data_IF_001453960715
#
_entry.id   IF_001453960715
#
_cell.length_a   1.000
_cell.length_b   1.000
_cell.length_c   1.000
_cell.angle_alpha   90.00
_cell.angle_beta   90.00
_cell.angle_gamma   90.00
#
_symmetry.space_group_name_H-M   'P 1'
#
loop_
_entity.id
_entity.type
_entity.pdbx_description
1 polymer ?
#
# COMPACT_ATOMS: atom_id res chain seq x y z
N UNK A 1 -13.67 15.85 -6.20
CA UNK A 1 -13.02 14.42 -6.29
C UNK A 1 -12.10 13.66 -5.12
N UNK A 2 -12.57 13.11 -4.75
CA UNK A 2 -12.00 12.50 -3.31
C UNK A 2 -11.08 11.33 -3.82
N UNK A 3 -9.70 11.56 -2.97
CA UNK A 3 -8.75 10.92 -3.24
C UNK A 3 -8.45 10.11 -2.07
N UNK A 4 -8.42 8.89 -1.59
CA UNK A 4 -8.27 8.13 -0.81
C UNK A 4 -7.20 7.24 -0.52
N UNK A 5 -5.64 6.84 -0.25
CA UNK A 5 -4.61 6.40 0.21
C UNK A 5 -4.66 5.53 1.14
N UNK A 6 -4.60 4.07 0.77
CA UNK A 6 -4.87 2.29 1.59
C UNK A 6 -3.54 1.99 2.12
N UNK A 7 -3.04 2.22 2.99
CA UNK A 7 -2.02 1.56 4.18
C UNK A 7 -2.32 0.03 4.23
N UNK A 8 -1.12 -0.73 5.16
CA UNK A 8 -1.45 -1.86 5.40
C UNK A 8 -0.16 -2.41 6.35
N UNK A 9 -0.66 -2.32 7.47
CA UNK A 9 1.44 -2.81 8.36
C UNK A 9 0.53 -4.19 9.43
N UNK A 10 0.93 -5.15 9.20
CA UNK A 10 0.74 -6.33 9.86
C UNK A 10 2.43 -6.96 9.85
N UNK A 11 2.35 -7.71 10.95
CA UNK A 11 3.28 -8.60 11.31
C UNK A 11 3.98 -8.84 12.35
N UNK A 12 4.66 -9.49 13.00
CA UNK A 12 5.47 -10.21 14.19
C UNK A 12 5.97 -8.65 14.79
N UNK A 13 5.89 -8.13 15.79
CA UNK A 13 7.34 -7.15 16.08
C UNK A 13 8.61 -8.23 16.66
N UNK A 14 8.51 -9.55 16.66
CA UNK A 14 9.63 -10.25 17.25
C UNK A 14 10.30 -10.91 16.56
N UNK A 15 10.41 -10.92 15.29
CA UNK A 15 11.51 -11.85 14.51
C UNK A 15 12.43 -11.33 14.25
N UNK A 16 13.26 -11.40 15.40
CA UNK A 16 14.82 -10.61 15.01
C UNK A 16 15.70 -11.34 14.50
N UNK A 17 15.60 -11.93 13.47
CA UNK A 17 16.40 -12.57 12.33
C UNK A 17 15.63 -12.09 10.34
N UNK A 18 14.81 -11.21 10.83
CA UNK A 18 14.29 -11.05 9.54
C UNK A 18 14.01 -9.49 9.21
N UNK A 19 14.63 -8.92 8.51
CA UNK A 19 14.84 -7.66 8.09
C UNK A 19 13.75 -6.44 7.65
N UNK A 20 12.32 -7.53 8.03
CA UNK A 20 10.67 -7.07 8.55
C UNK A 20 10.49 -6.49 9.51
N UNK A 21 11.19 -6.27 10.25
CA UNK A 21 10.20 -5.96 11.61
C UNK A 21 9.33 -5.25 10.98
N UNK A 22 8.08 -4.91 11.27
CA UNK A 22 7.32 -3.50 10.83
C UNK A 22 7.67 -2.68 12.21
N UNK A 23 8.48 -2.03 12.12
CA UNK A 23 8.61 -0.85 12.80
C UNK A 23 8.09 0.10 12.42
N UNK A 24 7.41 1.01 12.85
CA UNK A 24 5.99 2.23 12.24
C UNK A 24 7.28 3.17 12.05
N UNK A 25 7.93 3.04 12.62
CA UNK A 25 9.28 4.39 12.02
C UNK A 25 9.58 4.39 10.49
N UNK A 26 8.72 3.07 9.67
CA UNK A 26 8.90 2.80 8.34
C UNK A 26 7.79 4.07 7.69
N UNK A 27 6.66 3.95 8.50
CA UNK A 27 5.16 4.84 8.18
C UNK A 27 5.77 6.11 8.25
N UNK A 28 6.52 6.82 9.25
CA UNK A 28 6.84 8.21 9.21
C UNK A 28 7.29 8.48 7.57
N UNK A 29 7.64 8.39 6.82
CA UNK A 29 8.68 9.02 5.52
C UNK A 29 7.65 8.93 4.86
N UNK A 30 6.55 7.85 4.47
CA UNK A 30 5.37 7.59 4.25
C UNK A 30 4.14 8.82 4.16
N UNK A 31 4.35 8.46 5.17
CA UNK A 31 3.20 9.50 5.82
C UNK A 31 3.65 11.19 5.76
N UNK A 32 4.85 11.24 5.66
CA UNK A 32 4.98 13.29 5.51
C UNK A 32 5.19 13.12 4.46
N UNK A 33 5.40 12.37 3.73
CA UNK A 33 5.72 12.32 1.91
C UNK A 33 3.95 12.77 1.35
N UNK A 34 3.02 12.12 2.05
CA UNK A 34 1.62 11.88 1.38
C UNK A 34 1.45 13.12 2.16
N UNK A 35 1.27 13.62 2.74
CA UNK A 35 0.87 15.00 3.74
C UNK A 35 1.39 15.76 2.85
N UNK A 36 2.28 15.98 2.62
CA UNK A 36 3.10 17.23 1.87
C UNK A 36 2.77 17.23 0.34
N UNK A 37 2.42 16.24 -0.46
CA UNK A 37 1.92 15.72 -1.79
C UNK A 37 0.51 15.22 -2.05
N UNK A 38 -0.17 15.08 -1.03
CA UNK A 38 -1.40 15.20 -1.29
C UNK A 38 -2.16 15.00 0.08
N UNK A 39 -2.05 16.30 0.25
CA UNK A 39 -2.89 17.03 2.07
C UNK A 39 -4.10 16.73 1.72
N UNK A 40 -5.15 16.57 0.28
CA UNK A 40 -6.33 16.63 0.77
C UNK A 40 -6.94 15.17 0.44
N UNK A 41 -6.12 13.88 0.84
CA UNK A 41 -6.47 13.23 0.53
C UNK A 41 -7.16 12.28 1.82
N UNK A 42 -7.73 11.53 2.06
CA UNK A 42 -8.34 10.80 3.14
C UNK A 42 -6.74 9.47 3.17
N UNK A 43 -6.72 9.35 4.64
CA UNK A 43 -5.77 8.18 4.82
C UNK A 43 -6.78 7.10 5.44
N UNK A 44 -6.10 5.84 5.08
CA UNK A 44 -6.88 4.81 5.68
C UNK A 44 -5.68 3.42 5.80
N UNK A 45 -5.66 3.12 7.03
CA UNK A 45 -4.61 2.02 7.59
C UNK A 45 -5.64 0.56 7.89
N UNK A 46 -4.73 -0.38 8.07
CA UNK A 46 -5.64 -1.57 7.81
C UNK A 46 -4.09 -2.08 8.78
N UNK A 47 -4.63 -2.47 9.73
CA UNK A 47 -3.21 -3.32 11.20
C UNK A 47 -4.23 -4.07 12.20
N UNK A 48 -3.44 -4.77 12.84
CA UNK A 48 -3.53 -5.92 13.74
C UNK A 48 -2.86 -4.78 15.27
N UNK A 49 -2.39 -3.56 15.05
CA UNK A 49 -1.77 -2.55 16.21
C UNK A 49 -2.72 -1.84 16.26
N UNK A 50 -2.84 -1.79 17.80
CA UNK A 50 -4.28 -0.73 18.31
C UNK A 50 -3.18 0.87 18.83
N UNK A 51 -1.90 0.64 18.98
CA UNK A 51 -1.27 1.67 19.24
C UNK A 51 -0.95 2.60 18.38
N UNK A 52 -0.99 2.65 17.04
CA UNK A 52 -1.13 3.59 16.27
C UNK A 52 -1.82 4.49 16.29
N UNK A 53 -3.05 4.34 16.65
CA UNK A 53 -4.21 5.79 16.33
C UNK A 53 -3.32 6.45 17.01
N UNK A 54 -2.89 6.70 18.48
CA UNK A 54 -2.11 7.60 18.93
C UNK A 54 -1.33 8.51 18.20
N UNK A 55 -0.85 8.03 17.46
CA UNK A 55 0.70 8.00 16.78
C UNK A 55 -0.41 8.70 15.52
N UNK A 56 -0.68 8.34 14.45
CA UNK A 56 -1.33 9.19 13.65
C UNK A 56 -2.51 9.54 13.64
N UNK A 57 -2.77 11.09 14.28
CA UNK A 57 -4.53 11.23 14.28
C UNK A 57 -5.38 11.05 12.90
N UNK A 58 -4.71 12.03 11.90
CA UNK A 58 -5.39 11.92 10.87
C UNK A 58 -5.27 10.34 10.18
N UNK A 59 -5.03 9.36 10.14
CA UNK A 59 -5.59 8.51 9.20
C UNK A 59 -6.73 7.43 10.00
N UNK A 60 -7.47 7.16 9.97
CA UNK A 60 -8.62 6.56 9.80
C UNK A 60 -7.62 4.86 10.22
N UNK A 61 -7.69 4.72 11.29
CA UNK A 61 -7.25 3.06 11.20
C UNK A 61 -8.23 2.23 11.77
N UNK A 62 -8.54 1.37 10.79
CA UNK A 62 -9.01 -0.08 10.78
C UNK A 62 -8.68 -0.95 11.56
N UNK A 63 -8.86 -0.97 12.44
CA UNK A 63 -8.38 -2.30 13.43
C UNK A 63 -8.76 -3.83 12.94
N UNK A 64 -8.03 -4.72 12.55
CA UNK A 64 -8.36 -6.12 12.11
C UNK A 64 -7.99 -7.18 13.11
N UNK A 65 -8.87 -7.93 13.57
CA UNK A 65 -8.58 -9.02 14.65
C UNK A 65 -7.89 -10.31 13.85
N UNK A 66 -6.51 -10.52 13.87
CA UNK A 66 -5.80 -11.37 13.25
C UNK A 66 -6.20 -12.89 13.24
N UNK A 67 -6.77 -13.05 14.27
CA UNK A 67 -7.57 -14.58 14.66
C UNK A 67 -8.91 -15.37 12.94
N UNK A 68 -9.37 -13.60 12.91
CA UNK A 68 -10.62 -13.47 12.36
C UNK A 68 -10.25 -13.34 10.78
N UNK A 69 -8.86 -13.26 10.65
CA UNK A 69 -8.20 -13.28 9.18
C UNK A 69 -8.28 -14.29 8.48
N UNK A 70 -8.10 -14.42 7.31
CA UNK A 70 -8.03 -15.86 6.23
C UNK A 70 -6.39 -16.39 6.30
N UNK A 71 -6.02 -15.62 7.13
CA UNK A 71 -4.44 -15.57 7.00
C UNK A 71 -4.23 -16.27 8.80
N UNK A 72 -3.61 -17.51 8.97
CA UNK A 72 -3.10 -17.81 10.28
C UNK A 72 -1.81 -17.30 10.30
N UNK A 73 -1.33 -17.05 11.82
CA UNK A 73 0.01 -16.77 12.47
C UNK A 73 0.98 -17.78 12.54
N UNK A 74 0.55 -18.96 12.03
CA UNK A 74 1.46 -20.16 11.60
C UNK A 74 2.32 -19.57 10.69
N UNK A 75 1.76 -19.31 9.69
CA UNK A 75 2.53 -19.09 8.32
C UNK A 75 3.72 -17.45 8.89
N UNK A 76 5.01 -18.38 7.86
CA UNK A 76 6.04 -17.11 8.56
C UNK A 76 5.98 -15.77 7.58
N UNK A 77 5.18 -16.04 6.66
CA UNK A 77 4.99 -14.85 5.54
C UNK A 77 3.30 -14.11 6.00
N UNK A 78 2.76 -14.99 7.00
CA UNK A 78 1.19 -13.95 7.13
C UNK A 78 0.89 -12.15 7.63
N UNK A 79 1.93 -12.05 7.67
CA UNK A 79 1.70 -10.68 7.79
C UNK A 79 1.75 -9.93 6.58
N UNK A 80 2.64 -10.14 5.32
CA UNK A 80 3.02 -10.00 3.88
C UNK A 80 1.71 -10.29 3.57
N UNK A 81 1.02 -11.65 3.50
CA UNK A 81 -0.40 -11.89 3.12
C UNK A 81 -1.64 -10.97 3.51
N UNK A 82 -1.59 -10.75 4.81
CA UNK A 82 -2.41 -9.82 5.54
C UNK A 82 -2.44 -7.95 4.75
N UNK A 83 -0.93 -8.08 4.47
CA UNK A 83 -0.76 -6.39 4.12
C UNK A 83 -1.16 -6.68 2.61
N UNK A 84 -0.82 -6.95 1.50
CA UNK A 84 -1.56 -7.68 0.54
C UNK A 84 -2.94 -7.55 0.23
N UNK A 85 -3.52 -8.53 0.89
CA UNK A 85 -4.85 -8.87 1.25
C UNK A 85 -5.54 -7.55 1.75
N UNK A 86 -5.57 -6.95 2.70
CA UNK A 86 -5.91 -5.24 3.13
C UNK A 86 -6.13 -4.42 2.16
N UNK A 87 -4.65 -4.34 1.30
CA UNK A 87 -4.72 -3.39 0.56
C UNK A 87 -5.77 -3.60 -0.46
N UNK A 88 -5.96 -4.72 -1.15
CA UNK A 88 -6.86 -5.06 -1.87
C UNK A 88 -8.23 -4.73 -1.62
N UNK A 89 -8.62 -5.32 -0.53
CA UNK A 89 -9.80 -5.40 0.70
C UNK A 89 -10.65 -3.66 0.61
N UNK A 90 -9.38 -3.16 0.91
CA UNK A 90 -9.36 -1.75 1.24
C UNK A 90 -9.75 -0.81 -0.17
N UNK A 91 -8.61 -1.00 -1.58
CA UNK A 91 -9.01 -0.64 -3.00
C UNK A 91 -11.01 -0.98 -2.97
N UNK A 92 -11.22 -2.22 -2.90
CA UNK A 92 -12.56 -2.90 -3.33
C UNK A 92 -14.13 -1.63 -2.03
N UNK A 93 -13.25 -1.74 -0.96
CA UNK A 93 -14.77 -1.09 -0.49
C UNK A 93 -13.99 0.71 -0.45
N UNK A 94 -13.46 1.11 -0.52
CA UNK A 94 -13.30 2.12 -0.98
C UNK A 94 -14.67 3.13 -1.41
N UNK A 95 -14.85 4.58 -0.97
CA UNK A 95 -15.97 5.05 -1.30
C UNK A 95 -15.72 6.18 -2.16
N UNK A 96 -14.42 6.74 -2.10
CA UNK A 96 -13.79 7.75 -2.79
C UNK A 96 -13.85 7.48 -4.33
N UNK A 97 -14.05 8.22 -4.98
CA UNK A 97 -13.64 8.76 -6.47
C UNK A 97 -12.43 8.02 -7.51
N UNK A 98 -11.29 8.09 -6.29
CA UNK A 98 -10.17 6.89 -6.58
C UNK A 98 -9.57 6.93 -5.24
N UNK A 99 -9.23 5.31 -5.66
CA UNK A 99 -8.77 5.23 -4.36
C UNK A 99 -6.98 4.25 -5.03
N UNK A 100 -6.04 4.64 -3.63
CA UNK A 100 -4.64 4.11 -4.28
C UNK A 100 -3.83 3.61 -2.90
N UNK A 101 -3.35 2.21 -3.76
CA UNK A 101 -2.77 1.40 -2.54
C UNK A 101 -1.34 1.42 -2.46
N UNK A 102 -1.04 2.04 -1.28
CA UNK A 102 0.56 2.67 -0.92
C UNK A 102 1.54 1.56 -0.02
N UNK A 103 2.28 1.53 -0.42
CA UNK A 103 3.14 0.66 0.77
C UNK A 103 3.60 1.54 2.09
N UNK A 104 3.61 0.65 2.84
CA UNK A 104 3.90 1.48 4.22
C UNK A 104 5.33 2.12 4.26
N UNK A 105 6.63 1.91 3.63
CA UNK A 105 7.46 2.16 3.38
C UNK A 105 7.99 3.08 2.41
N UNK A 106 7.32 3.52 1.04
CA UNK A 106 7.12 3.88 0.04
C UNK A 106 7.11 5.37 0.29
N UNK A 107 7.79 6.54 -0.01
CA UNK A 107 8.28 7.49 -0.22
C UNK A 107 8.06 8.28 -1.44
N UNK A 108 6.97 9.12 -1.21
CA UNK A 108 6.88 10.04 -2.56
C UNK A 108 7.95 10.99 -2.36
N UNK A 109 8.49 11.43 -3.67
CA UNK A 109 9.49 12.57 -3.64
C UNK A 109 9.28 13.93 -4.57
N UNK A 110 7.71 13.66 -5.07
CA UNK A 110 7.18 14.14 -5.95
C UNK A 110 5.35 14.33 -6.10
N UNK A 111 4.74 15.06 -6.48
CA UNK A 111 3.30 15.29 -7.11
C UNK A 111 3.29 14.18 -8.28
N UNK A 112 4.05 13.65 -8.94
CA UNK A 112 3.96 13.44 -10.72
C UNK A 112 3.24 12.34 -10.46
N UNK A 113 2.75 11.32 -9.77
CA UNK A 113 1.70 10.51 -9.45
C UNK A 113 -0.45 11.16 -9.55
N UNK A 114 0.00 12.52 -9.47
CA UNK A 114 -1.19 12.98 -9.93
C UNK A 114 -1.98 13.19 -11.53
N UNK A 115 -0.62 12.72 -12.42
CA UNK A 115 -0.73 13.31 -13.47
C UNK A 115 -1.63 11.50 -14.01
N UNK A 116 -1.42 10.86 -13.60
CA UNK A 116 -2.19 9.37 -13.90
C UNK A 116 -3.56 9.26 -13.06
N UNK A 117 -3.80 10.18 -12.32
CA UNK A 117 -5.24 9.99 -11.82
C UNK A 117 -6.33 10.44 -13.15
N UNK A 118 -6.17 11.03 -13.77
CA UNK A 118 -7.16 10.90 -15.38
C UNK A 118 -7.21 10.02 -15.89
N UNK A 119 -5.99 9.43 -15.98
CA UNK A 119 -6.23 8.06 -16.52
C UNK A 119 -6.51 6.97 -15.62
N UNK A 120 -6.97 7.05 -14.47
CA UNK A 120 -7.34 6.32 -13.61
C UNK A 120 -8.64 5.97 -13.79
N UNK A 121 -9.47 7.58 -13.53
CA UNK A 121 -10.88 7.83 -13.89
C UNK A 121 -11.18 7.48 -15.46
N UNK A 122 -10.51 7.72 -16.37
CA UNK A 122 -10.99 6.81 -17.38
C UNK A 122 -10.90 5.25 -17.94
N UNK A 123 -9.69 4.57 -17.26
CA UNK A 123 -9.83 3.63 -17.83
C UNK A 123 -10.63 2.40 -16.49
N UNK A 124 -10.70 2.64 -15.16
CA UNK A 124 -10.72 2.05 -14.01
C UNK A 124 -9.99 1.36 -13.05
N UNK A 125 -8.50 1.74 -13.58
CA UNK A 125 -7.62 0.94 -13.62
C UNK A 125 -6.00 1.25 -13.60
N UNK A 126 -5.19 1.39 -12.97
CA UNK A 126 -4.05 1.70 -12.88
C UNK A 126 -2.61 1.09 -12.13
N UNK A 127 -2.01 0.13 -12.89
CA UNK A 127 -0.64 -0.27 -12.05
C UNK A 127 0.49 0.16 -12.59
N UNK A 128 1.29 1.03 -11.78
CA UNK A 128 2.31 1.57 -12.52
C UNK A 128 3.55 0.11 -12.32
N UNK A 129 4.21 0.49 -13.84
CA UNK A 129 4.77 -0.66 -13.97
C UNK A 129 6.45 0.28 -13.95
N UNK A 130 7.49 -0.68 -13.84
CA UNK A 130 9.00 -0.24 -14.13
C UNK A 130 9.11 -0.42 -15.70
N UNK A 131 9.86 0.24 -16.62
CA UNK A 131 9.71 0.65 -17.87
C UNK A 131 10.78 -0.56 -18.71
N UNK A 132 11.75 -0.69 -17.23
CA UNK A 132 12.37 -1.32 -17.41
C UNK A 132 12.35 -3.28 -17.61
N UNK A 133 11.12 -3.64 -17.23
CA UNK A 133 10.30 -4.62 -17.48
C UNK A 133 9.25 -4.80 -18.68
N UNK A 134 9.11 -3.95 -19.03
CA UNK A 134 8.66 -3.40 -20.74
C UNK A 134 8.92 -4.12 -21.97
N UNK A 135 8.53 -5.43 -22.66
CA UNK A 135 8.90 -5.49 -23.70
C UNK A 135 7.69 -5.60 -24.64
N UNK A 136 7.82 -4.85 -25.50
CA UNK A 136 7.03 -4.23 -26.75
C UNK A 136 7.25 -5.65 -27.81
N UNK A 137 5.92 -6.34 -27.98
CA UNK A 137 6.06 -7.57 -28.39
C UNK A 137 4.71 -7.13 -29.69
N UNK A 138 4.39 -7.54 -31.09
CA UNK A 138 4.07 -6.76 -31.98
C UNK A 138 2.98 -5.53 -31.82
N UNK A 139 3.53 -4.61 -31.25
CA UNK A 139 3.18 -3.26 -30.55
C UNK A 139 2.20 -3.19 -29.47
N UNK A 140 2.35 -4.41 -28.49
CA UNK A 140 1.59 -4.64 -27.43
C UNK A 140 3.37 -4.61 -26.27
N UNK A 141 2.73 -3.86 -25.52
CA UNK A 141 3.81 -4.04 -23.72
C UNK A 141 3.40 -4.87 -23.10
N UNK A 142 4.51 -6.13 -23.01
CA UNK A 142 4.31 -7.20 -22.24
C UNK A 142 5.28 -7.17 -21.34
N UNK A 143 5.59 -7.99 -20.06
CA UNK A 143 6.59 -7.94 -19.37
C UNK A 143 7.71 -8.22 -19.54
N UNK A 144 8.63 -8.30 -20.00
CA UNK A 144 9.95 -8.82 -20.27
C UNK A 144 10.04 -10.15 -19.34
N UNK A 145 10.75 -11.11 -19.96
CA UNK A 145 10.71 -12.22 -19.28
C UNK A 145 12.52 -12.42 -18.38
N UNK A 146 12.91 -11.12 -18.16
CA UNK A 146 14.13 -10.85 -16.85
C UNK A 146 14.11 -11.61 -15.39
N UNK A 147 14.34 -12.96 -15.96
CA UNK A 147 14.30 -13.82 -14.76
C UNK A 147 15.37 -13.21 -13.32
N UNK A 148 15.27 -12.37 -12.82
CA UNK A 148 15.59 -11.50 -11.64
C UNK A 148 14.72 -10.95 -10.48
N UNK A 149 14.14 -12.22 -10.13
CA UNK A 149 13.44 -11.48 -9.21
C UNK A 149 14.03 -12.06 -7.81
N UNK A 150 14.58 -10.30 -7.85
CA UNK A 150 14.97 -10.28 -6.43
C UNK A 150 14.17 -9.74 -5.26
#
# INVERSE_FOLDING_TARGET
MSLELIFSEFGPREQANQQWVSDFSRLDPTYSSVKQYFPEAKLTLYTDRPEIKNDYKDIEVRLINIDESPFTKNNPRWGWHCCNYYQAFGLLNSKADIAISVDSDLMFTSNQVRTILPIIKKFGICVPTNERQLVKVDGIYTRGNDGDYH
#
